data_IF_020875049190
#
_entry.id   IF_020875049190
#
_cell.length_a   1.000
_cell.length_b   1.000
_cell.length_c   1.000
_cell.angle_alpha   90.00
_cell.angle_beta   90.00
_cell.angle_gamma   90.00
#
_symmetry.space_group_name_H-M   'P 1'
#
loop_
_entity.id
_entity.type
_entity.pdbx_description
1 polymer ?
#
# COMPACT_ATOMS: atom_id res chain seq x y z
N UNK A 1 2.42 -19.52 23.59
CA UNK A 1 3.42 -20.69 22.58
C UNK A 1 4.02 -19.57 21.81
N UNK A 2 5.39 -19.95 21.48
CA UNK A 2 6.50 -19.20 21.16
C UNK A 2 6.00 -18.80 19.17
N UNK A 3 6.37 -18.22 18.51
CA UNK A 3 6.06 -17.83 17.37
C UNK A 3 7.02 -18.34 16.24
N UNK A 4 6.25 -19.58 15.55
CA UNK A 4 7.01 -20.59 14.55
C UNK A 4 7.15 -20.09 13.20
N UNK A 5 6.13 -19.42 12.71
CA UNK A 5 6.80 -18.82 11.53
C UNK A 5 7.59 -18.02 10.84
N UNK A 6 8.95 -18.03 11.68
CA UNK A 6 10.09 -17.09 11.41
C UNK A 6 11.13 -17.14 10.20
N UNK A 7 10.78 -18.67 9.48
CA UNK A 7 11.58 -18.74 8.40
C UNK A 7 11.55 -17.99 6.96
N UNK A 8 11.86 -17.21 7.13
CA UNK A 8 11.62 -16.19 5.80
C UNK A 8 12.00 -16.76 4.50
N UNK A 9 12.65 -17.75 4.34
CA UNK A 9 13.57 -18.32 3.71
C UNK A 9 13.07 -19.69 3.00
N UNK A 10 11.62 -20.28 3.76
CA UNK A 10 10.99 -20.95 3.04
C UNK A 10 10.29 -21.12 1.85
N UNK A 11 10.05 -21.57 0.76
CA UNK A 11 9.53 -21.35 -0.48
C UNK A 11 8.48 -22.60 -0.01
N UNK A 12 7.31 -21.14 0.03
CA UNK A 12 5.78 -21.91 -0.26
C UNK A 12 4.88 -21.98 -1.40
N UNK A 13 4.96 -23.43 -1.82
CA UNK A 13 4.78 -23.46 -3.14
C UNK A 13 2.93 -22.93 -3.03
N UNK A 14 2.72 -21.70 -3.90
CA UNK A 14 1.26 -20.94 -4.26
C UNK A 14 0.72 -21.12 -5.18
N UNK A 15 0.91 -22.17 -6.28
CA UNK A 15 0.46 -22.89 -7.88
C UNK A 15 -0.71 -23.68 -6.93
N UNK A 16 -2.01 -23.84 -7.92
CA UNK A 16 -2.89 -24.36 -7.98
C UNK A 16 -3.79 -24.31 -6.15
N UNK A 17 -3.37 -22.96 -5.81
CA UNK A 17 -4.64 -22.44 -4.60
C UNK A 17 -4.74 -21.06 -4.89
N UNK A 18 -5.56 -20.94 -6.09
CA UNK A 18 -6.04 -19.60 -6.42
C UNK A 18 -5.67 -18.21 -6.21
N UNK A 19 -4.38 -18.49 -6.31
CA UNK A 19 -3.40 -17.61 -5.76
C UNK A 19 -3.56 -16.69 -7.22
N UNK A 20 -3.89 -15.24 -6.85
CA UNK A 20 -4.42 -14.20 -8.14
C UNK A 20 -2.25 -14.20 -8.95
N UNK A 21 -1.44 -13.91 -7.76
CA UNK A 21 -0.41 -13.80 -7.97
C UNK A 21 0.35 -14.94 -9.04
N UNK A 22 0.01 -16.44 -8.64
CA UNK A 22 0.75 -17.19 -9.53
C UNK A 22 -0.49 -18.04 -10.60
N UNK A 23 -1.54 -18.01 -10.01
CA UNK A 23 -2.60 -19.06 -11.13
C UNK A 23 -3.30 -18.18 -12.14
N UNK A 24 -3.89 -17.13 -12.18
CA UNK A 24 -4.09 -16.51 -13.27
C UNK A 24 -3.28 -15.56 -14.50
N UNK A 25 -1.71 -16.17 -14.60
CA UNK A 25 -0.90 -15.27 -15.79
C UNK A 25 -1.57 -15.55 -17.12
N UNK A 26 -2.06 -16.62 -17.59
CA UNK A 26 -2.80 -16.71 -18.76
C UNK A 26 -3.60 -16.17 -18.55
N UNK A 27 -4.83 -15.88 -17.58
CA UNK A 27 -5.91 -14.90 -18.02
C UNK A 27 -5.59 -13.70 -18.13
N UNK A 28 -4.51 -13.05 -17.76
CA UNK A 28 -3.99 -11.95 -17.81
C UNK A 28 -2.78 -11.72 -19.00
N UNK A 29 -2.96 -12.48 -20.27
CA UNK A 29 -2.09 -12.23 -20.83
C UNK A 29 -0.54 -12.36 -20.59
N UNK A 30 -0.50 -12.85 -19.83
CA UNK A 30 1.13 -13.40 -19.50
C UNK A 30 1.48 -14.86 -19.74
N UNK A 31 2.78 -15.58 -19.87
CA UNK A 31 2.84 -16.68 -20.13
C UNK A 31 2.63 -17.70 -18.47
N UNK A 32 2.43 -18.22 -18.67
CA UNK A 32 2.42 -19.89 -17.63
C UNK A 32 3.64 -19.83 -16.66
N UNK A 33 4.69 -20.04 -17.32
CA UNK A 33 5.81 -19.87 -16.82
C UNK A 33 6.13 -18.81 -16.03
N UNK A 34 5.78 -17.67 -15.92
CA UNK A 34 6.69 -16.44 -15.28
C UNK A 34 6.51 -16.42 -13.57
N UNK A 35 7.74 -16.24 -13.40
CA UNK A 35 8.01 -16.15 -11.79
C UNK A 35 7.01 -14.45 -11.34
N UNK A 36 6.37 -14.21 -10.70
CA UNK A 36 5.46 -13.37 -10.40
C UNK A 36 5.77 -12.59 -9.31
N UNK A 37 6.56 -11.41 -9.24
CA UNK A 37 6.71 -10.65 -8.45
C UNK A 37 6.03 -9.19 -8.67
N UNK A 38 4.76 -9.24 -9.16
CA UNK A 38 4.11 -7.97 -9.21
C UNK A 38 2.92 -7.51 -8.46
N UNK A 39 1.99 -8.18 -7.54
CA UNK A 39 1.36 -8.59 -6.33
C UNK A 39 2.18 -7.85 -5.35
N UNK A 40 1.32 -6.70 -4.60
CA UNK A 40 2.23 -6.41 -3.23
C UNK A 40 1.40 -7.20 -2.46
N UNK A 41 1.23 -8.61 -2.08
CA UNK A 41 1.64 -9.86 -1.21
C UNK A 41 2.49 -10.50 -1.20
N UNK A 42 2.88 -10.71 0.44
CA UNK A 42 4.08 -11.67 0.64
C UNK A 42 3.75 -12.97 0.14
N UNK A 43 5.42 -13.54 -0.38
CA UNK A 43 4.97 -14.82 -0.45
C UNK A 43 6.11 -15.72 1.04
N UNK A 44 5.81 -14.61 2.05
CA UNK A 44 5.84 -15.51 3.40
C UNK A 44 4.62 -15.64 4.05
N UNK A 45 4.74 -17.03 4.77
CA UNK A 45 3.61 -17.38 5.99
C UNK A 45 3.29 -16.32 6.78
N UNK A 46 1.71 -16.08 7.31
CA UNK A 46 1.74 -14.91 8.06
C UNK A 46 2.23 -15.42 9.76
N UNK A 47 2.04 -14.37 10.95
CA UNK A 47 2.73 -15.01 12.28
C UNK A 47 1.93 -16.36 12.37
N UNK A 48 2.32 -17.36 12.95
CA UNK A 48 1.40 -18.72 13.68
C UNK A 48 0.50 -18.50 14.47
N UNK A 49 0.61 -17.53 15.28
CA UNK A 49 -0.96 -16.92 16.56
C UNK A 49 -1.95 -16.55 15.40
N UNK A 50 -1.40 -16.12 14.26
CA UNK A 50 -2.71 -15.79 13.41
C UNK A 50 -3.57 -16.95 13.09
N UNK A 51 -2.38 -17.93 12.46
CA UNK A 51 -2.94 -19.21 12.12
C UNK A 51 -3.83 -20.05 13.01
N UNK A 52 -2.98 -20.16 13.77
CA UNK A 52 -3.77 -20.61 15.21
C UNK A 52 -5.53 -19.59 15.85
N UNK A 53 -5.51 -18.62 15.53
CA UNK A 53 -6.85 -17.97 15.77
C UNK A 53 -7.61 -18.58 14.60
N UNK A 54 -7.20 -18.42 13.79
CA UNK A 54 -7.72 -18.86 12.25
C UNK A 54 -8.55 -20.25 12.04
N UNK A 55 -7.40 -21.38 12.86
CA UNK A 55 -8.05 -22.64 13.00
C UNK A 55 -8.73 -22.91 14.10
N UNK A 56 -9.06 -22.15 15.45
CA UNK A 56 -9.83 -22.05 16.31
C UNK A 56 -10.90 -21.70 15.91
N UNK A 57 -11.03 -20.17 15.07
CA UNK A 57 -11.90 -19.26 14.98
C UNK A 57 -12.72 -21.06 14.02
N UNK A 58 -12.21 -21.27 13.02
CA UNK A 58 -13.04 -22.76 11.54
C UNK A 58 -13.28 -23.25 12.90
N UNK A 59 -12.68 -23.92 13.27
CA UNK A 59 -13.17 -25.53 14.35
C UNK A 59 -14.77 -25.28 15.42
N UNK A 60 -14.82 -23.89 15.32
CA UNK A 60 -16.46 -23.28 16.04
C UNK A 60 -16.98 -23.93 15.39
N UNK A 61 -17.16 -23.70 13.93
CA UNK A 61 -18.02 -24.14 12.95
C UNK A 61 -19.21 -23.17 12.56
N UNK A 62 -19.35 -22.33 13.36
CA UNK A 62 -20.79 -21.39 13.46
C UNK A 62 -20.30 -19.90 12.46
N UNK A 63 -20.35 -19.36 11.35
CA UNK A 63 -20.24 -18.20 11.01
C UNK A 63 -21.38 -17.21 10.54
N UNK A 64 -22.39 -17.18 11.64
CA UNK A 64 -23.35 -16.56 11.54
C UNK A 64 -22.82 -15.03 11.33
N UNK A 65 -23.83 -13.80 11.28
CA UNK A 65 -23.07 -12.94 11.31
C UNK A 65 -22.14 -12.32 12.57
N UNK A 66 -21.57 -11.52 12.41
CA UNK A 66 -20.32 -11.20 13.51
C UNK A 66 -19.75 -9.71 13.48
N UNK A 67 -19.85 -9.02 14.85
CA UNK A 67 -19.27 -7.78 14.98
C UNK A 67 -18.42 -8.27 16.09
N UNK A 68 -17.39 -6.80 16.04
CA UNK A 68 -16.15 -6.26 16.70
C UNK A 68 -16.49 -5.99 18.18
N UNK A 69 -15.74 -6.23 19.54
CA UNK A 69 -15.96 -5.75 20.72
C UNK A 69 -14.78 -5.09 20.87
N UNK A 70 -15.01 -4.21 22.39
CA UNK A 70 -13.93 -3.65 22.96
C UNK A 70 -12.57 -4.28 22.79
N UNK A 71 -11.95 -5.51 22.67
CA UNK A 71 -10.86 -6.03 22.61
C UNK A 71 -10.42 -5.79 21.35
N UNK A 72 -11.31 -5.88 20.02
CA UNK A 72 -10.47 -5.39 19.01
C UNK A 72 -10.52 -3.88 18.58
N UNK A 73 -11.08 -3.15 18.94
CA UNK A 73 -10.48 -1.68 19.30
C UNK A 73 -9.19 -1.33 20.00
N UNK A 74 -9.33 -2.47 21.04
CA UNK A 74 -7.87 -2.02 21.60
C UNK A 74 -6.65 -2.90 21.16
N UNK A 75 -6.92 -3.78 20.61
CA UNK A 75 -6.10 -4.28 19.69
C UNK A 75 -5.58 -3.53 18.52
N UNK A 76 -6.25 -2.91 17.79
CA UNK A 76 -5.76 -1.62 16.82
C UNK A 76 -5.75 -0.41 17.74
N UNK A 77 -5.83 -0.09 18.82
CA UNK A 77 -5.47 1.13 19.21
C UNK A 77 -4.13 0.88 19.52
N UNK A 78 -3.63 -0.20 20.64
CA UNK A 78 -2.39 -0.91 20.77
C UNK A 78 -1.40 -0.84 19.25
N UNK A 79 -1.37 -0.93 18.85
CA UNK A 79 -0.92 -1.65 17.58
C UNK A 79 -0.81 0.41 17.18
N UNK A 80 -1.40 1.08 16.98
CA UNK A 80 -1.18 2.78 16.67
C UNK A 80 -0.68 3.10 17.28
N UNK A 81 -0.89 3.22 18.81
CA UNK A 81 0.20 3.83 18.98
C UNK A 81 1.39 2.97 20.11
N UNK A 82 1.84 2.06 20.17
CA UNK A 82 2.99 1.51 20.11
C UNK A 82 3.85 1.41 19.02
N UNK A 83 3.31 1.49 17.68
CA UNK A 83 4.21 1.67 16.09
C UNK A 83 4.43 2.81 15.86
N UNK A 84 3.05 3.91 15.83
CA UNK A 84 2.99 4.73 15.35
C UNK A 84 2.56 5.88 15.98
N UNK A 85 2.88 6.30 17.56
CA UNK A 85 2.56 6.91 18.97
C UNK A 85 1.44 7.49 18.17
N UNK A 86 0.37 7.57 17.77
CA UNK A 86 -0.51 7.49 17.47
C UNK A 86 -2.13 7.31 18.64
N UNK A 87 -3.05 7.94 19.62
CA UNK A 87 -3.90 7.40 20.28
C UNK A 87 -5.30 7.66 19.60
N UNK A 88 -6.17 6.99 19.32
CA UNK A 88 -7.43 6.92 18.52
C UNK A 88 -8.47 6.90 19.52
N UNK A 89 -9.44 7.24 19.34
CA UNK A 89 -10.48 6.96 19.53
C UNK A 89 -11.99 5.84 19.06
N UNK A 90 -12.50 4.90 19.85
CA UNK A 90 -13.05 4.34 18.95
C UNK A 90 -14.65 4.40 18.58
N UNK A 91 -15.04 5.74 18.88
CA UNK A 91 -15.84 6.13 17.49
C UNK A 91 -15.06 6.80 16.47
N UNK A 92 -13.88 7.09 16.30
CA UNK A 92 -13.23 7.19 15.33
C UNK A 92 -13.18 6.30 13.63
N UNK A 93 -13.13 4.57 14.79
CA UNK A 93 -12.96 3.76 14.10
C UNK A 93 -14.35 3.34 13.33
N UNK A 94 -13.72 3.10 11.79
CA UNK A 94 -14.66 2.63 10.73
C UNK A 94 -14.53 1.40 10.36
N UNK A 95 -14.71 -0.09 10.13
CA UNK A 95 -13.95 -0.86 9.75
C UNK A 95 -14.51 -0.80 8.10
N UNK A 96 -13.97 -1.55 7.32
CA UNK A 96 -13.98 -1.80 5.87
C UNK A 96 -13.43 -2.98 4.95
N UNK A 97 -14.11 -4.04 3.88
CA UNK A 97 -13.45 -4.95 3.22
C UNK A 97 -12.40 -4.26 2.34
N UNK A 98 -11.36 -3.41 2.95
CA UNK A 98 -10.33 -3.63 2.01
C UNK A 98 -9.81 -1.72 1.61
N UNK A 99 -9.03 -1.12 1.88
CA UNK A 99 -8.37 -0.03 1.49
C UNK A 99 -9.28 0.33 0.42
N UNK A 100 -9.02 -0.08 -0.57
CA UNK A 100 -9.29 0.57 -2.15
C UNK A 100 -11.31 1.00 -2.00
N UNK A 101 -11.96 -0.15 -1.13
CA UNK A 101 -12.86 -0.23 -0.75
C UNK A 101 -13.65 1.46 -0.04
N UNK A 102 -12.59 1.75 0.73
CA UNK A 102 -12.42 2.99 1.70
C UNK A 102 -12.47 4.38 0.62
N UNK A 103 -11.52 3.79 -0.26
CA UNK A 103 -11.16 5.32 -1.27
C UNK A 103 -12.33 5.21 -1.58
N UNK A 104 -12.78 4.46 -2.67
CA UNK A 104 -14.33 4.92 -3.59
C UNK A 104 -15.14 5.22 -2.56
N UNK A 105 -15.55 4.40 -1.07
CA UNK A 105 -16.17 5.21 -0.11
C UNK A 105 -15.95 6.79 0.06
N UNK A 106 -14.70 7.29 0.13
CA UNK A 106 -14.52 8.66 0.85
C UNK A 106 -15.12 9.74 -0.54
N UNK A 107 -14.43 9.02 -1.86
CA UNK A 107 -14.72 10.04 -3.51
C UNK A 107 -16.12 10.04 -3.62
N UNK A 108 -17.14 8.81 -3.35
CA UNK A 108 -18.37 9.27 -2.88
C UNK A 108 -19.18 10.09 -1.77
N UNK A 109 -18.05 10.22 -0.68
CA UNK A 109 -19.08 11.00 0.44
C UNK A 109 -18.33 12.53 0.35
N UNK A 110 -17.21 12.42 -0.33
CA UNK A 110 -16.47 13.96 -0.12
C UNK A 110 -16.87 15.14 -1.20
N UNK A 111 -17.07 14.07 -2.89
CA UNK A 111 -17.25 14.79 -3.82
C UNK A 111 -18.68 14.31 -4.51
N UNK A 112 -18.83 15.12 -5.61
CA UNK A 112 -19.73 14.94 -6.05
C UNK A 112 -19.27 14.70 -8.01
N UNK A 113 -20.20 14.20 -8.58
CA UNK A 113 -19.87 13.19 -10.22
C UNK A 113 -18.93 14.96 -10.75
N UNK A 114 -18.15 14.78 -11.57
CA UNK A 114 -17.17 15.89 -12.09
C UNK A 114 -16.26 16.79 -11.03
N UNK A 115 -16.61 16.31 -10.19
CA UNK A 115 -15.42 17.60 -9.00
C UNK A 115 -14.52 16.59 -9.52
N UNK A 116 -12.86 17.81 -9.11
CA UNK A 116 -11.50 17.49 -9.08
C UNK A 116 -11.03 16.68 -7.81
N UNK A 117 -10.34 15.47 -7.96
CA UNK A 117 -9.82 15.05 -6.94
C UNK A 117 -7.90 15.30 -7.05
N UNK A 118 -7.07 15.30 -6.26
CA UNK A 118 -5.59 15.31 -6.59
C UNK A 118 -5.23 14.26 -6.22
N UNK A 119 -4.01 13.72 -6.41
CA UNK A 119 -3.64 12.78 -6.43
C UNK A 119 -1.54 12.53 -7.31
N UNK A 120 -0.92 12.46 -6.65
CA UNK A 120 0.32 12.48 -6.54
C UNK A 120 0.84 11.19 -7.53
N UNK A 121 0.91 11.49 -9.30
CA UNK A 121 1.59 10.52 -10.02
C UNK A 121 2.67 10.62 -10.20
N UNK A 122 3.72 9.25 -10.31
CA UNK A 122 3.20 8.07 -10.76
C UNK A 122 3.15 7.08 -8.90
N UNK A 123 1.69 7.35 -8.89
CA UNK A 123 0.96 6.76 -7.96
C UNK A 123 0.16 5.10 -7.70
N UNK A 124 0.20 4.42 -7.12
CA UNK A 124 -0.51 2.99 -7.16
C UNK A 124 -1.96 3.10 -8.18
N UNK A 125 -2.36 2.41 -9.03
CA UNK A 125 -3.26 2.35 -10.04
C UNK A 125 -4.49 2.95 -9.68
N UNK A 126 -4.62 2.06 -8.72
CA UNK A 126 -6.50 1.76 -8.31
C UNK A 126 -6.86 3.14 -7.48
N UNK A 127 -5.95 4.26 -7.27
CA UNK A 127 -5.76 5.47 -6.91
C UNK A 127 -6.70 6.44 -8.45
N UNK A 128 -6.31 6.28 -9.82
CA UNK A 128 -6.65 6.89 -10.53
C UNK A 128 -8.26 6.01 -10.81
N UNK A 129 -8.17 4.74 -10.45
CA UNK A 129 -9.34 3.43 -11.10
C UNK A 129 -10.43 4.40 -10.23
N UNK A 130 -10.51 4.15 -8.66
CA UNK A 130 -11.59 4.94 -7.73
C UNK A 130 -12.28 6.33 -8.58
N UNK A 131 -11.21 6.83 -8.73
CA UNK A 131 -11.57 8.44 -9.47
C UNK A 131 -12.36 8.47 -10.49
N UNK A 132 -12.06 7.70 -11.53
CA UNK A 132 -12.78 7.79 -13.01
C UNK A 132 -14.09 6.87 -12.37
N UNK A 133 -13.83 5.41 -12.05
CA UNK A 133 -15.21 4.56 -11.94
C UNK A 133 -15.85 5.35 -11.26
N UNK A 134 -15.80 6.64 -10.51
CA UNK A 134 -16.93 6.99 -9.96
C UNK A 134 -16.88 8.65 -10.41
N UNK A 135 -16.87 9.19 -11.64
CA UNK A 135 -17.22 9.92 -12.38
C UNK A 135 -16.72 11.38 -11.97
N UNK A 136 -15.73 11.11 -11.44
CA UNK A 136 -14.48 12.33 -10.90
C UNK A 136 -13.56 12.82 -11.62
N UNK A 137 -12.64 13.99 -11.87
CA UNK A 137 -11.75 14.67 -12.77
C UNK A 137 -10.37 14.41 -11.89
N UNK A 138 -9.41 13.58 -12.56
CA UNK A 138 -7.97 13.19 -12.06
C UNK A 138 -7.01 14.82 -12.00
N UNK A 139 -6.63 15.48 -11.16
CA UNK A 139 -5.82 16.07 -10.89
C UNK A 139 -4.23 15.88 -10.83
N UNK A 140 -3.18 16.43 -11.49
CA UNK A 140 -2.15 15.71 -10.83
C UNK A 140 -0.46 16.70 -10.09
N UNK A 141 -0.52 16.26 -9.35
CA UNK A 141 0.71 16.90 -8.95
C UNK A 141 2.12 16.34 -9.08
N UNK A 142 2.54 16.06 -9.79
CA UNK A 142 3.83 14.97 -10.27
C UNK A 142 4.74 14.66 -9.23
N UNK A 143 5.31 13.55 -8.81
CA UNK A 143 6.37 13.84 -7.97
C UNK A 143 7.48 13.96 -8.67
N UNK A 144 8.78 15.08 -8.74
CA UNK A 144 9.67 14.77 -9.12
C UNK A 144 11.00 14.24 -8.71
N UNK A 145 11.47 13.56 -9.48
CA UNK A 145 12.94 12.44 -9.83
C UNK A 145 13.91 13.50 -9.30
N UNK A 146 14.91 14.09 -8.52
CA UNK A 146 15.86 14.26 -8.45
C UNK A 146 17.18 13.95 -8.43
N UNK A 147 17.67 14.60 -9.01
CA UNK A 147 19.15 13.99 -9.05
C UNK A 147 19.85 13.33 -8.07
N UNK A 148 19.52 13.55 -6.51
CA UNK A 148 20.04 12.34 -5.43
C UNK A 148 18.68 11.15 -5.47
N UNK A 149 18.46 10.89 -6.69
CA UNK A 149 17.91 9.52 -6.87
C UNK A 149 16.50 9.47 -5.81
N UNK A 150 15.76 10.72 -5.50
CA UNK A 150 14.62 10.52 -4.70
C UNK A 150 13.54 11.20 -5.42
N UNK A 151 12.50 11.10 -4.96
CA UNK A 151 11.30 12.10 -5.59
C UNK A 151 11.20 13.18 -4.71
N UNK A 152 10.89 13.83 -4.90
CA UNK A 152 10.12 15.28 -4.23
C UNK A 152 9.14 16.41 -4.93
N UNK A 153 8.47 16.70 -3.96
CA UNK A 153 7.22 17.64 -3.57
C UNK A 153 7.60 18.79 -4.57
N UNK A 154 6.88 19.10 -5.29
CA UNK A 154 6.82 20.95 -5.93
C UNK A 154 4.98 21.21 -5.21
N UNK A 155 5.72 21.67 -3.99
CA UNK A 155 4.82 22.35 -2.80
C UNK A 155 3.86 23.70 -3.79
N UNK A 156 4.33 24.42 -4.77
CA UNK A 156 4.20 25.13 -5.55
C UNK A 156 2.88 25.05 -6.54
N UNK A 157 3.54 23.61 -7.50
CA UNK A 157 2.82 23.90 -7.89
C UNK A 157 1.16 22.91 -7.02
N UNK A 158 1.88 22.00 -5.99
CA UNK A 158 0.52 21.42 -5.33
C UNK A 158 -0.79 22.61 -4.71
N UNK A 159 -0.10 23.54 -4.50
CA UNK A 159 -0.68 24.93 -4.09
C UNK A 159 -1.85 25.55 -5.66
N UNK A 160 -1.41 25.27 -7.00
CA UNK A 160 -1.05 25.90 -7.93
C UNK A 160 -2.89 24.88 -8.48
N UNK A 161 -2.40 23.29 -8.36
CA UNK A 161 -3.54 22.63 -9.06
C UNK A 161 -5.16 22.49 -8.30
N UNK A 162 -4.56 22.38 -6.89
CA UNK A 162 -5.55 22.60 -6.07
C UNK A 162 -6.75 23.97 -6.23
N UNK A 163 -5.78 25.50 -6.24
CA UNK A 163 -6.80 26.51 -6.89
C UNK A 163 -7.20 26.25 -8.08
N UNK A 164 -6.61 26.13 -9.31
CA UNK A 164 -6.56 26.26 -10.92
C UNK A 164 -7.81 25.35 -11.31
N UNK A 165 -7.85 24.12 -10.30
CA UNK A 165 -8.92 22.87 -10.75
C UNK A 165 -10.09 22.56 -9.40
N UNK A 166 -10.14 23.89 -8.82
CA UNK A 166 -11.24 23.61 -7.54
C UNK A 166 -11.31 22.45 -6.90
N UNK A 167 -9.91 21.82 -6.52
CA UNK A 167 -10.01 20.42 -6.13
C UNK A 167 -10.61 20.37 -4.76
N UNK A 168 -11.46 19.10 -4.36
CA UNK A 168 -12.16 19.08 -3.49
C UNK A 168 -11.78 18.05 -1.95
N UNK A 169 -10.92 16.82 -2.86
CA UNK A 169 -10.48 16.24 -2.26
C UNK A 169 -9.02 15.62 -2.98
N UNK A 170 -7.90 15.53 -2.01
CA UNK A 170 -6.76 14.64 -1.87
C UNK A 170 -6.54 13.48 -1.35
N UNK A 171 -6.01 12.46 -2.64
CA UNK A 171 -5.63 11.39 -1.84
C UNK A 171 -4.21 11.04 -1.88
N UNK A 172 -3.66 11.37 -0.57
CA UNK A 172 -2.30 11.03 -0.36
C UNK A 172 -2.31 9.46 -0.03
N UNK A 173 -0.85 9.12 -0.71
CA UNK A 173 -0.29 8.04 -0.35
C UNK A 173 1.03 7.66 0.54
N UNK A 174 1.13 7.33 2.07
CA UNK A 174 2.24 8.02 2.89
C UNK A 174 2.21 6.85 3.66
N UNK A 175 3.50 5.45 2.88
CA UNK A 175 4.36 5.86 2.43
C UNK A 175 3.97 5.38 0.61
N UNK A 176 4.54 6.12 0.16
CA UNK A 176 4.06 6.22 -1.34
C UNK A 176 4.93 5.12 -2.36
N UNK A 177 3.50 4.33 -2.90
CA UNK A 177 3.21 3.07 -4.11
C UNK A 177 3.76 3.84 -5.27
N UNK A 178 4.22 3.61 -6.34
CA UNK A 178 5.48 2.62 -5.98
C UNK A 178 6.78 3.54 -5.39
N UNK A 179 7.12 5.22 -5.32
CA UNK A 179 8.39 5.42 -4.89
C UNK A 179 9.18 5.15 -3.98
N UNK A 180 8.42 4.65 -2.87
CA UNK A 180 9.04 4.61 -1.65
C UNK A 180 9.20 5.51 -0.58
N UNK A 181 8.83 6.68 -1.36
CA UNK A 181 8.69 7.95 0.04
C UNK A 181 8.22 7.76 1.44
N UNK A 182 8.67 8.04 2.16
CA UNK A 182 8.45 8.28 3.47
C UNK A 182 7.99 9.80 3.32
N UNK A 183 6.99 10.73 3.31
CA UNK A 183 7.46 12.07 3.58
C UNK A 183 7.19 12.43 5.12
N UNK A 184 8.52 13.39 4.85
CA UNK A 184 8.55 13.80 6.48
C UNK A 184 7.57 14.99 7.10
N UNK A 185 7.33 14.93 8.33
CA UNK A 185 6.23 15.63 8.70
C UNK A 185 6.24 17.28 8.39
N UNK A 186 7.14 17.54 7.80
CA UNK A 186 7.29 19.16 7.37
C UNK A 186 6.69 19.21 5.93
N UNK A 187 7.07 18.34 5.08
CA UNK A 187 6.22 17.78 4.09
C UNK A 187 4.89 17.41 4.17
N UNK A 188 4.90 16.64 5.03
CA UNK A 188 2.88 16.83 5.02
C UNK A 188 2.05 17.66 5.98
N UNK A 189 3.07 18.45 7.08
CA UNK A 189 2.40 19.75 7.40
C UNK A 189 2.14 21.01 6.17
N UNK A 190 3.32 20.82 5.68
CA UNK A 190 3.50 22.34 4.23
C UNK A 190 2.27 21.61 3.31
N UNK A 191 1.45 20.34 2.87
CA UNK A 191 0.60 19.93 2.08
C UNK A 191 -1.02 20.06 2.98
N UNK A 192 -0.95 19.53 4.13
CA UNK A 192 -1.74 20.06 5.22
C UNK A 192 -2.06 21.17 5.12
N UNK A 193 -1.31 22.05 5.60
CA UNK A 193 -1.69 23.47 5.73
C UNK A 193 -2.64 24.22 4.58
N UNK A 194 -1.81 23.82 3.15
CA UNK A 194 -2.45 24.06 1.84
C UNK A 194 -3.75 23.50 2.19
N UNK A 195 -4.14 21.90 2.57
CA UNK A 195 -5.50 21.70 2.36
C UNK A 195 -6.45 22.44 3.16
N UNK A 196 -6.28 22.95 4.29
CA UNK A 196 -6.84 23.75 5.28
C UNK A 196 -7.43 24.96 4.72
N UNK A 197 -6.22 25.28 4.04
CA UNK A 197 -6.28 27.03 3.51
C UNK A 197 -7.68 27.36 2.48
N UNK A 198 -7.75 25.83 1.77
CA UNK A 198 -8.22 25.49 0.20
C UNK A 198 -9.90 24.77 0.43
N UNK A 199 -9.52 24.68 2.02
CA UNK A 199 -10.74 23.20 2.37
C UNK A 199 -11.09 21.85 1.45
N UNK A 200 -9.96 21.49 1.38
CA UNK A 200 -9.80 20.67 0.84
C UNK A 200 -9.68 18.81 1.75
N UNK A 201 -11.07 18.31 1.31
CA UNK A 201 -10.79 16.82 2.96
C UNK A 201 -9.73 16.05 1.85
N UNK A 202 -8.52 15.49 3.11
CA UNK A 202 -7.28 14.78 2.81
C UNK A 202 -7.94 13.19 2.92
N UNK A 203 -7.81 12.08 2.23
CA UNK A 203 -7.72 10.71 2.39
C UNK A 203 -6.22 10.42 2.40
N UNK A 204 -5.73 10.21 3.41
CA UNK A 204 -4.28 9.64 4.30
C UNK A 204 -4.14 8.26 3.77
N UNK A 205 -3.81 7.27 2.67
CA UNK A 205 -3.64 5.80 2.52
C UNK A 205 -2.10 5.55 3.08
N UNK A 206 -2.13 5.01 4.09
CA UNK A 206 -1.18 4.76 5.32
C UNK A 206 -1.32 3.54 5.51
N UNK A 207 -1.96 2.81 4.43
CA UNK A 207 -1.63 0.82 4.53
C UNK A 207 -0.34 0.45 4.31
N UNK A 208 1.17 1.14 3.93
CA UNK A 208 2.41 0.91 4.17
C UNK A 208 3.04 1.48 5.50
N UNK A 209 2.57 1.94 6.14
CA UNK A 209 2.66 3.06 7.70
C UNK A 209 3.54 1.80 8.55
N UNK A 210 3.62 0.70 8.06
CA UNK A 210 4.62 -0.48 9.15
C UNK A 210 6.13 -0.35 8.61
N UNK A 211 6.02 -0.18 7.23
CA UNK A 211 7.06 -0.47 5.96
C UNK A 211 8.31 0.82 5.76
N UNK A 212 8.43 1.28 7.19
CA UNK A 212 9.31 2.30 7.40
C UNK A 212 11.23 2.19 7.54
N UNK A 213 11.64 1.97 6.74
CA UNK A 213 13.51 0.87 7.13
C UNK A 213 14.34 2.71 7.10
N UNK A 214 14.13 3.72 7.12
CA UNK A 214 15.02 4.85 7.28
C UNK A 214 13.59 6.15 7.41
N UNK A 215 14.02 6.61 8.26
CA UNK A 215 13.32 7.54 9.65
C UNK A 215 12.26 6.91 9.78
N UNK A 216 10.83 8.03 9.52
CA UNK A 216 9.84 7.54 10.38
C UNK A 216 8.43 8.10 9.82
N UNK A 217 7.81 6.84 10.14
CA UNK A 217 6.29 7.43 9.69
C UNK A 217 5.44 8.33 10.27
N UNK A 218 4.83 9.35 10.05
CA UNK A 218 4.06 10.45 10.80
C UNK A 218 2.39 10.47 10.19
N UNK A 219 1.89 9.83 11.07
CA UNK A 219 0.02 9.48 10.57
C UNK A 219 -0.31 11.04 10.81
N UNK A 220 -0.63 11.44 9.26
CA UNK A 220 -1.27 12.47 8.84
C UNK A 220 -2.34 13.39 10.34
N UNK A 221 -3.15 12.77 10.44
CA UNK A 221 -3.74 13.27 11.39
C UNK A 221 -3.16 13.47 12.35
N UNK A 222 -2.36 12.78 13.02
CA UNK A 222 -1.63 13.31 14.36
C UNK A 222 -0.52 14.46 14.24
N UNK A 223 -0.08 15.21 13.19
CA UNK A 223 0.54 16.50 13.12
C UNK A 223 0.06 17.37 13.83
N UNK A 224 -1.41 17.70 13.55
CA UNK A 224 -2.49 19.00 13.70
C UNK A 224 -3.53 18.85 14.15
N UNK A 225 -4.35 19.39 15.05
CA UNK A 225 -5.88 19.35 15.29
C UNK A 225 -6.44 19.36 14.35
N UNK A 226 -6.53 20.79 13.35
CA UNK A 226 -6.75 21.45 12.09
C UNK A 226 -6.86 19.70 11.32
N UNK A 227 -5.82 19.43 11.10
CA UNK A 227 -5.74 17.73 10.28
C UNK A 227 -6.64 16.93 10.45
N UNK A 228 -6.75 16.13 12.17
CA UNK A 228 -8.06 16.08 12.51
C UNK A 228 -9.32 16.50 12.04
N UNK A 229 -9.20 17.44 11.76
CA UNK A 229 -11.09 18.04 10.99
C UNK A 229 -10.76 17.71 9.77
N UNK A 230 -10.26 17.61 8.81
CA UNK A 230 -10.24 17.93 7.38
C UNK A 230 -9.58 16.33 6.68
N UNK A 231 -9.66 15.19 7.70
CA UNK A 231 -9.07 13.82 6.85
C UNK A 231 -10.02 12.63 7.46
N UNK A 232 -9.43 11.56 7.02
CA UNK A 232 -9.40 10.22 6.94
C UNK A 232 -8.14 8.83 6.85
N UNK A 233 -8.26 8.52 7.69
CA UNK A 233 -6.93 8.17 7.59
C UNK A 233 -7.54 6.18 7.34
N UNK A 234 -6.33 5.92 6.64
CA UNK A 234 -6.73 4.11 5.88
C UNK A 234 -5.44 3.48 6.21
N UNK A 235 -5.97 2.46 7.26
CA UNK A 235 -5.13 1.61 7.63
C UNK A 235 -5.36 0.34 7.21
N UNK A 236 -4.50 -0.85 7.07
CA UNK A 236 -5.11 -2.81 7.22
C UNK A 236 -3.71 -3.51 7.82
N UNK A 237 -4.27 -4.72 8.44
CA UNK A 237 -3.34 -5.44 8.42
C UNK A 237 -2.88 -6.35 6.93
N UNK A 238 -4.01 -6.07 5.85
CA UNK A 238 -3.35 -6.48 4.76
C UNK A 238 -1.89 -6.71 4.12
N UNK A 239 -1.05 -5.54 4.31
CA UNK A 239 0.20 -5.46 3.73
C UNK A 239 1.67 -6.02 5.31
N UNK A 240 0.88 -4.95 6.20
CA UNK A 240 2.20 -5.95 7.66
C UNK A 240 1.87 -7.54 7.36
N UNK A 241 0.77 -8.25 7.63
CA UNK A 241 0.76 -9.65 8.10
C UNK A 241 0.32 -10.12 6.89
N UNK A 242 0.57 -10.13 5.72
CA UNK A 242 -0.11 -10.68 4.34
C UNK A 242 -1.49 -10.97 4.63
N UNK A 243 -2.44 -10.07 4.91
CA UNK A 243 -3.70 -10.46 5.22
C UNK A 243 -4.78 -9.91 3.95
N UNK A 244 -4.29 -9.84 2.79
CA UNK A 244 -5.17 -9.12 1.88
C UNK A 244 -6.04 -9.51 1.42
N UNK A 245 -5.88 -10.97 1.44
CA UNK A 245 -7.50 -11.74 1.30
C UNK A 245 -8.57 -12.18 2.52
N UNK A 246 -8.15 -11.66 3.40
CA UNK A 246 -8.88 -11.44 5.00
C UNK A 246 -9.47 -10.31 4.64
N UNK A 247 -9.83 -9.62 4.23
CA UNK A 247 -10.45 -8.38 3.85
C UNK A 247 -11.26 -7.35 4.41
N UNK A 248 -10.01 -6.51 5.36
CA UNK A 248 -10.16 -5.94 6.51
C UNK A 248 -9.41 -4.50 6.23
N UNK A 249 -9.65 -3.71 6.88
CA UNK A 249 -9.46 -2.19 6.70
C UNK A 249 -10.05 -1.71 8.45
N UNK A 250 -8.88 -0.88 9.02
CA UNK A 250 -9.11 0.79 10.07
C UNK A 250 -9.14 1.43 8.89
N UNK A 251 -10.39 1.91 9.02
CA UNK A 251 -10.64 3.57 8.80
C UNK A 251 -10.85 4.28 10.12
N UNK A 252 -9.74 5.78 9.95
CA UNK A 252 -9.89 6.42 11.00
C UNK A 252 -10.41 7.86 10.57
N UNK A 253 -11.41 8.18 11.06
CA UNK A 253 -12.48 9.51 10.92
C UNK A 253 -12.55 10.37 11.92
N UNK A 254 -11.43 10.91 12.62
CA UNK A 254 -11.63 12.16 13.75
C UNK A 254 -12.80 12.90 13.36
N UNK A 255 -13.24 13.48 12.67
CA UNK A 255 -14.26 14.68 12.36
C UNK A 255 -15.28 14.00 12.14
N UNK A 256 -16.44 14.38 13.02
CA UNK A 256 -17.81 13.60 13.36
C UNK A 256 -18.92 13.99 12.15
N UNK A 257 -18.80 14.58 11.28
CA UNK A 257 -19.75 15.06 10.52
C UNK A 257 -18.65 14.39 8.98
N UNK A 258 -17.67 14.20 8.48
CA UNK A 258 -16.82 12.95 7.71
C UNK A 258 -16.99 12.08 8.07
N UNK A 259 -17.10 11.46 8.99
CA UNK A 259 -17.28 10.66 9.85
C UNK A 259 -18.90 9.84 9.14
N UNK A 260 -19.94 11.11 9.92
CA UNK A 260 -20.88 10.25 9.29
C UNK A 260 -21.50 9.89 7.74
N UNK A 261 -20.77 11.12 7.12
CA UNK A 261 -21.05 10.55 5.39
C UNK A 261 -19.90 10.01 4.78
N UNK A 262 -19.08 9.46 5.57
CA UNK A 262 -18.18 7.83 4.86
C UNK A 262 -18.88 7.31 5.59
N UNK A 263 -19.38 7.17 6.34
CA UNK A 263 -20.19 5.92 7.11
C UNK A 263 -21.78 5.33 6.12
N UNK A 264 -22.26 6.52 6.43
CA UNK A 264 -23.50 6.78 5.28
C UNK A 264 -23.21 5.90 3.55
N UNK A 265 -21.86 6.06 3.31
CA UNK A 265 -21.76 5.65 2.01
C UNK A 265 -21.48 4.17 1.85
N UNK A 266 -21.07 4.00 3.13
CA UNK A 266 -20.74 2.10 3.47
C UNK A 266 -22.13 1.98 3.56
N UNK A 267 -22.74 2.03 4.61
CA UNK A 267 -23.99 1.09 4.64
C UNK A 267 -24.84 1.43 3.12
N UNK A 268 -24.29 2.62 2.47
CA UNK A 268 -25.10 2.74 1.02
C UNK A 268 -24.76 1.53 0.12
N UNK A 269 -23.39 0.95 0.55
CA UNK A 269 -22.69 0.15 -0.59
C UNK A 269 -23.02 -1.44 0.29
N UNK A 270 -24.48 -1.45 1.52
CA UNK A 270 -24.59 -2.80 1.59
C UNK A 270 -23.14 -3.79 2.62
N UNK A 271 -22.24 -2.89 2.72
CA UNK A 271 -21.58 -3.60 4.10
C UNK A 271 -21.82 -2.88 5.10
N UNK A 272 -22.45 -4.06 6.41
CA UNK A 272 -22.46 -3.73 7.75
C UNK A 272 -22.12 -4.74 8.82
N UNK A 273 -21.48 -6.29 8.33
CA UNK A 273 -20.61 -6.57 8.76
C UNK A 273 -19.41 -7.01 7.93
N UNK A 274 -18.45 -7.77 8.82
CA UNK A 274 -17.29 -8.15 8.03
C UNK A 274 -17.01 -9.53 8.80
N UNK A 275 -16.28 -10.62 7.39
CA UNK A 275 -16.60 -11.59 7.65
C UNK A 275 -15.36 -12.25 9.10
N UNK A 276 -16.15 -12.96 10.00
CA UNK A 276 -15.27 -13.06 10.97
C UNK A 276 -13.90 -13.58 11.25
N UNK A 277 -13.11 -14.35 9.99
CA UNK A 277 -11.86 -14.69 10.38
C UNK A 277 -11.27 -13.76 9.81
N UNK A 278 -11.49 -12.59 9.35
CA UNK A 278 -10.89 -11.36 8.82
C UNK A 278 -10.29 -10.62 10.01
N UNK A 279 -11.75 -10.40 11.29
CA UNK A 279 -11.63 -9.71 12.06
C UNK A 279 -10.88 -10.59 13.62
N UNK A 280 -10.93 -11.91 13.56
CA UNK A 280 -10.12 -12.92 14.72
C UNK A 280 -8.68 -12.72 14.37
N UNK A 281 -8.27 -12.66 12.87
CA UNK A 281 -6.82 -12.82 12.15
C UNK A 281 -6.27 -11.37 12.26
N UNK A 282 -6.86 -10.02 11.96
CA UNK A 282 -6.92 -8.89 12.56
C UNK A 282 -6.53 -8.74 13.94
N UNK A 283 -7.18 -8.78 14.82
CA UNK A 283 -6.97 -8.76 16.19
C UNK A 283 -5.71 -9.93 16.61
N UNK A 284 -5.69 -11.01 16.44
CA UNK A 284 -4.53 -11.64 16.64
C UNK A 284 -3.27 -11.17 15.92
N UNK A 285 -3.32 -10.69 14.69
CA UNK A 285 -2.14 -9.86 14.33
C UNK A 285 -1.84 -8.41 15.06
N UNK A 286 -2.49 -7.77 15.57
CA UNK A 286 -1.95 -6.54 16.37
C UNK A 286 -1.91 -6.91 17.76
N UNK A 287 -2.28 -7.52 18.37
CA UNK A 287 -2.18 -8.24 19.69
C UNK A 287 -0.60 -9.20 19.68
N UNK A 288 -0.24 -9.69 18.91
CA UNK A 288 0.55 -10.94 19.21
C UNK A 288 1.42 -11.10 18.03
N UNK A 289 1.57 -9.94 16.98
CA UNK A 289 2.24 -10.43 15.81
C UNK A 289 3.82 -9.34 15.97
N UNK A 290 3.72 -8.43 16.96
CA UNK A 290 4.99 -7.72 17.23
C UNK A 290 6.16 -8.62 16.63
N UNK A 291 6.85 -10.03 17.34
CA UNK A 291 8.00 -10.68 16.92
C UNK A 291 8.23 -11.19 15.57
N UNK A 292 7.03 -11.57 14.80
CA UNK A 292 6.78 -11.81 13.20
C UNK A 292 7.53 -10.57 13.15
N UNK A 293 6.41 -9.61 13.23
CA UNK A 293 6.33 -8.17 12.28
C UNK A 293 8.05 -7.95 12.19
N UNK A 294 8.66 -7.74 13.42
CA UNK A 294 10.15 -7.04 13.20
C UNK A 294 11.27 -7.88 12.70
N UNK A 295 11.22 -9.42 12.81
CA UNK A 295 11.77 -10.23 11.96
C UNK A 295 11.61 -10.16 10.42
N UNK A 296 10.63 -10.11 10.59
CA UNK A 296 9.83 -10.06 8.58
C UNK A 296 10.42 -8.25 7.85
N UNK A 297 10.64 -7.74 9.32
CA UNK A 297 10.96 -6.17 8.71
C UNK A 297 12.39 -6.22 8.16
N UNK A 298 13.03 -6.84 9.41
CA UNK A 298 14.96 -7.19 9.07
C UNK A 298 14.81 -7.77 7.71
N UNK A 299 14.43 -8.91 7.39
CA UNK A 299 14.63 -9.88 6.20
C UNK A 299 14.28 -9.35 5.10
N UNK A 300 13.51 -8.22 5.13
CA UNK A 300 13.02 -7.48 3.99
C UNK A 300 13.86 -6.46 3.57
N UNK A 301 14.38 -5.87 4.84
CA UNK A 301 15.43 -4.91 4.32
C UNK A 301 16.36 -5.18 3.93
N UNK A 302 17.08 -6.64 4.49
CA UNK A 302 18.00 -7.44 3.77
C UNK A 302 18.52 -7.36 2.10
N UNK A 303 16.97 -8.12 2.12
CA UNK A 303 16.00 -8.25 0.51
C UNK A 303 16.51 -6.93 -0.45
N UNK A 304 16.33 -5.83 0.33
CA UNK A 304 16.12 -4.02 -0.62
C UNK A 304 17.74 -4.00 -0.10
N UNK A 305 18.70 -4.30 0.41
CA UNK A 305 19.60 -4.38 0.48
C UNK A 305 20.29 -5.00 -0.59
N UNK A 306 20.62 -6.35 -1.00
CA UNK A 306 21.19 -7.40 -1.55
C UNK A 306 20.91 -6.53 -3.45
N UNK A 307 19.07 -6.02 -3.33
CA UNK A 307 18.89 -5.75 -4.82
C UNK A 307 19.46 -4.29 -5.40
N UNK A 308 19.51 -3.66 -4.31
CA UNK A 308 20.25 -2.37 -4.39
C UNK A 308 22.02 -2.40 -4.60
N UNK A 309 22.56 -3.16 -4.12
CA UNK A 309 23.66 -3.60 -4.64
C UNK A 309 24.01 -4.46 -5.33
N UNK A 310 22.97 -5.73 -5.66
CA UNK A 310 22.89 -6.48 -7.03
C UNK A 310 22.90 -5.43 -8.50
N UNK A 311 21.83 -4.62 -8.45
CA UNK A 311 22.03 -4.03 -9.51
C UNK A 311 22.98 -2.53 -9.58
N UNK A 312 23.79 -1.87 -8.86
CA UNK A 312 24.66 -1.24 -8.94
C UNK A 312 25.99 -1.90 -9.40
N UNK A 313 26.14 -3.59 -8.81
CA UNK A 313 27.43 -3.66 -9.13
C UNK A 313 27.48 -4.83 -10.92
N UNK A 314 25.91 -5.00 -11.27
CA UNK A 314 25.95 -5.69 -11.89
C UNK A 314 25.02 -5.64 -13.35
N UNK A 315 23.90 -4.31 -13.16
CA UNK A 315 23.22 -3.58 -13.98
C UNK A 315 23.33 -2.11 -14.32
N UNK A 316 24.46 -1.77 -15.40
CA UNK A 316 24.86 -0.60 -15.95
C UNK A 316 22.99 0.14 -16.50
N UNK A 317 23.28 1.20 -16.37
CA UNK A 317 22.18 1.70 -16.65
C UNK A 317 20.92 1.67 -16.26
N UNK A 318 20.68 0.24 -14.98
CA UNK A 318 19.61 0.85 -14.14
C UNK A 318 19.50 1.54 -12.22
N UNK A 319 18.94 1.69 -12.27
CA UNK A 319 19.09 2.56 -10.81
C UNK A 319 18.04 2.14 -10.03
N UNK A 320 17.92 1.73 -8.63
CA UNK A 320 16.84 1.76 -7.56
C UNK A 320 16.95 2.79 -7.24
N UNK A 321 15.28 3.39 -7.42
CA UNK A 321 14.73 4.34 -6.75
C UNK A 321 15.45 4.46 -5.02
N UNK A 322 15.51 5.81 -4.58
CA UNK A 322 16.15 5.44 -2.84
C UNK A 322 14.81 6.14 -1.77
N UNK A 323 13.93 5.36 -2.02
CA UNK A 323 12.88 5.41 -0.78
C UNK A 323 13.37 4.62 0.53
N UNK A 324 12.70 5.30 1.01
CA UNK A 324 12.30 5.36 2.84
C UNK A 324 11.77 3.96 3.61
N UNK A 325 10.59 3.60 2.44
CA UNK A 325 9.49 3.10 2.82
C UNK A 325 9.21 1.96 1.83
N UNK A 326 8.44 1.14 1.99
CA UNK A 326 7.47 -0.34 1.31
C UNK A 326 8.32 -1.30 1.24
N UNK A 327 8.52 -2.65 0.25
CA UNK A 327 9.10 -3.36 0.25
C UNK A 327 8.71 -3.73 -1.40
N UNK A 328 7.82 -2.75 -1.93
CA UNK A 328 7.78 -2.82 -3.21
C UNK A 328 9.08 -1.52 -3.38
N UNK A 329 10.04 -2.21 -4.86
CA UNK A 329 10.84 -1.61 -5.50
C UNK A 329 11.03 -0.84 -6.77
N UNK A 330 11.18 0.24 -6.83
CA UNK A 330 10.84 1.19 -7.96
C UNK A 330 12.31 1.17 -9.10
N UNK A 331 12.28 0.55 -9.93
CA UNK A 331 13.62 0.46 -10.87
C UNK A 331 13.34 1.53 -12.14
N UNK A 332 14.51 2.20 -12.09
CA UNK A 332 14.78 3.10 -13.13
C UNK A 332 15.19 2.47 -14.24
N UNK A 333 14.76 2.12 -15.66
CA UNK A 333 16.10 1.27 -16.83
C UNK A 333 16.17 1.99 -18.13
N UNK A 334 15.39 3.77 -17.47
CA UNK A 334 15.80 4.50 -18.87
C UNK A 334 16.83 5.18 -19.59
N UNK A 335 17.85 4.46 -18.26
CA UNK A 335 19.55 4.68 -18.21
C UNK A 335 19.93 3.58 -19.19
N UNK A 336 19.47 2.51 -19.81
CA UNK A 336 20.13 1.29 -20.80
C UNK A 336 19.61 1.60 -22.19
N UNK A 337 18.66 2.65 -22.18
CA UNK A 337 18.41 3.40 -23.53
C UNK A 337 17.27 1.79 -24.11
N UNK A 338 16.71 1.33 -23.54
CA UNK A 338 16.05 -0.07 -24.29
C UNK A 338 14.50 0.94 -23.84
N UNK A 339 14.09 1.22 -24.86
CA UNK A 339 12.46 1.60 -25.33
C UNK A 339 11.88 0.30 -23.97
N UNK A 340 10.75 1.66 -23.50
CA UNK A 340 9.67 1.08 -23.05
C UNK A 340 9.08 -0.11 -23.05
N UNK A 341 8.39 -0.23 -24.52
CA UNK A 341 7.36 -1.65 -24.70
C UNK A 341 8.34 -2.61 -25.01
N UNK A 342 9.58 -2.25 -25.12
CA UNK A 342 10.92 -3.29 -25.94
C UNK A 342 10.53 -4.45 -24.18
N UNK A 343 11.10 -2.96 -23.02
CA UNK A 343 11.82 -3.75 -21.87
C UNK A 343 10.75 -4.42 -21.14
N UNK A 344 9.06 -4.05 -21.24
CA UNK A 344 8.24 -4.53 -20.74
C UNK A 344 8.08 -6.04 -21.95
N UNK A 345 8.13 -6.21 -23.15
CA UNK A 345 8.45 -7.44 -23.45
C UNK A 345 9.84 -8.23 -23.47
N UNK A 346 10.62 -7.69 -23.48
CA UNK A 346 11.74 -8.95 -22.85
C UNK A 346 11.75 -9.15 -20.91
N UNK A 347 11.61 -8.09 -20.21
CA UNK A 347 10.72 -8.57 -19.09
C UNK A 347 10.01 -9.90 -18.85
N UNK A 348 8.78 -9.59 -19.77
CA UNK A 348 7.47 -10.98 -19.49
C UNK A 348 8.29 -11.62 -20.49
N UNK A 349 8.77 -12.03 -21.50
CA UNK A 349 8.89 -13.11 -22.16
C UNK A 349 10.58 -13.56 -22.69
N UNK A 350 11.08 -12.87 -22.28
CA UNK A 350 12.55 -13.33 -22.51
C UNK A 350 13.01 -13.79 -21.03
N UNK A 351 13.10 -12.41 -19.69
CA UNK A 351 13.04 -13.11 -18.74
C UNK A 351 11.92 -14.12 -17.99
N UNK A 352 10.99 -14.00 -18.87
CA UNK A 352 9.76 -14.81 -18.09
C UNK A 352 9.64 -14.53 -16.62
N UNK A 353 9.33 -12.82 -16.42
CA UNK A 353 8.75 -12.58 -15.12
C UNK A 353 8.11 -11.48 -15.43
N UNK A 354 7.05 -11.51 -14.43
CA UNK A 354 5.85 -10.83 -13.94
C UNK A 354 6.16 -9.50 -13.01
N UNK A 355 6.22 -8.78 -13.26
CA UNK A 355 6.71 -7.07 -12.30
C UNK A 355 5.45 -6.34 -12.96
N UNK A 356 5.66 -5.44 -12.61
CA UNK A 356 4.71 -4.29 -12.73
C UNK A 356 5.41 -3.19 -13.66
N UNK A 357 4.90 -2.91 -14.62
CA UNK A 357 4.56 -1.59 -15.89
C UNK A 357 4.84 -0.39 -15.23
N UNK A 358 5.76 0.34 -15.54
CA UNK A 358 5.99 1.60 -14.92
C UNK A 358 4.63 2.83 -15.73
N UNK A 359 4.04 1.94 -16.93
CA UNK A 359 3.05 2.83 -17.36
C UNK A 359 1.86 3.06 -16.65
N UNK A 360 1.56 1.47 -16.17
CA UNK A 360 0.24 1.44 -15.25
C UNK A 360 -0.27 2.63 -13.54
N UNK A 361 1.29 3.31 -13.77
CA UNK A 361 1.57 4.13 -12.19
C UNK A 361 0.99 5.58 -12.75
N UNK A 362 1.35 6.01 -14.14
CA UNK A 362 0.86 7.23 -14.66
C UNK A 362 2.31 7.52 -16.08
N UNK A 363 1.92 8.54 -16.72
CA UNK A 363 2.66 9.05 -17.21
C UNK A 363 4.80 9.05 -17.29
N UNK A 364 4.07 8.96 -15.84
CA UNK A 364 5.87 9.39 -15.46
C UNK A 364 6.34 8.16 -14.84
N UNK A 365 6.08 7.16 -15.25
CA UNK A 365 6.39 5.94 -14.90
C UNK A 365 7.03 5.24 -16.08
N UNK A 366 6.73 5.62 -17.04
CA UNK A 366 7.37 5.42 -18.35
C UNK A 366 8.86 4.52 -18.12
N UNK A 367 9.30 3.70 -18.91
CA UNK A 367 10.66 3.32 -18.49
C UNK A 367 10.90 2.83 -16.81
N UNK A 368 9.94 2.41 -15.89
CA UNK A 368 10.09 1.85 -14.45
C UNK A 368 9.44 0.65 -14.74
N UNK A 369 10.09 -0.18 -13.72
CA UNK A 369 9.35 -1.76 -13.69
C UNK A 369 9.46 -1.76 -11.63
N UNK A 370 8.14 -1.58 -11.39
CA UNK A 370 8.15 -2.21 -9.90
C UNK A 370 8.06 -3.53 -9.05
N UNK A 371 9.33 -3.91 -8.59
CA UNK A 371 9.29 -5.42 -8.08
C UNK A 371 8.81 -5.06 -6.77
N UNK A 372 7.91 -6.60 -6.25
CA UNK A 372 8.27 -7.25 -4.63
C UNK A 372 9.15 -7.60 -4.49
N UNK A 373 9.53 -6.96 -2.74
CA UNK A 373 10.47 -7.53 -2.44
C UNK A 373 10.67 -8.63 -1.21
N UNK A 374 9.52 -8.90 -0.57
CA UNK A 374 8.79 -9.59 0.32
C UNK A 374 8.63 -10.46 0.13
N UNK A 375 9.38 -11.55 -0.27
CA UNK A 375 10.07 -13.09 -0.89
C UNK A 375 11.19 -13.40 -0.29
N UNK A 376 11.33 -14.89 -0.43
CA UNK A 376 12.50 -15.81 -0.15
C UNK A 376 13.40 -15.15 -0.73
N UNK A 377 14.93 -14.88 -0.54
CA UNK A 377 16.39 -14.69 -0.63
C UNK A 377 16.34 -14.98 -2.40
N UNK A 378 15.92 -16.36 -2.38
CA UNK A 378 16.51 -17.58 -3.59
C UNK A 378 15.58 -17.10 -4.38
N UNK A 379 14.43 -15.95 -4.45
CA UNK A 379 13.57 -16.02 -5.94
C UNK A 379 14.14 -14.44 -6.26
N UNK A 380 14.15 -13.62 -5.16
CA UNK A 380 15.07 -12.39 -5.09
C UNK A 380 16.18 -12.38 -6.31
N UNK A 381 16.87 -13.16 -5.79
CA UNK A 381 18.41 -14.00 -6.70
C UNK A 381 18.32 -14.24 -7.87
N UNK A 382 17.20 -15.10 -7.96
CA UNK A 382 16.81 -15.57 -9.39
C UNK A 382 16.04 -14.49 -10.01
N UNK A 383 15.24 -13.80 -9.90
CA UNK A 383 14.56 -12.63 -10.16
C UNK A 383 15.80 -10.72 -11.03
N UNK A 384 16.59 -11.18 -10.23
CA UNK A 384 18.05 -10.77 -10.67
C UNK A 384 18.76 -10.92 -11.37
N UNK A 385 19.20 -11.93 -11.60
CA UNK A 385 19.68 -13.08 -11.89
C UNK A 385 19.25 -13.11 -13.69
N UNK A 386 17.73 -13.35 -13.86
CA UNK A 386 17.00 -13.35 -14.47
C UNK A 386 16.86 -11.92 -15.63
N UNK A 387 16.83 -10.40 -14.59
CA UNK A 387 16.82 -9.53 -15.58
C UNK A 387 18.10 -9.11 -15.82
N UNK A 388 18.84 -9.52 -15.43
CA UNK A 388 20.80 -8.80 -16.09
C UNK A 388 20.86 -9.80 -17.57
N UNK A 389 20.19 -10.86 -17.84
CA UNK A 389 20.14 -12.06 -19.27
C UNK A 389 19.55 -10.73 -20.17
N UNK A 390 18.23 -10.14 -19.87
CA UNK A 390 18.00 -9.77 -20.80
C UNK A 390 18.12 -7.61 -21.53
N UNK A 391 18.82 -7.60 -20.37
CA UNK A 391 19.57 -5.82 -20.64
C UNK A 391 20.84 -6.22 -21.74
#
# INVERSE_FOLDING_TARGET
MAERNLNFDEIVERRGTDCLKYDFAKRRGKPADVLPLWVADMDFKTSSYVEDALIERAKHGIFGYSDTQEVYFNAVAGWMERHHHWKIKEDWLIKTPGVVFALAMAVKAFTKAGDSILIQQSVYYPFSEVIRDNDRVIVSNDLILGDDNRYHIDLADFEKQIVEHDVKLFLLCNPHNPSGRVFTKEELTAMGDICVKHGVTVVSDEIHNDFVFRGEHTVFASIKKEFEDICVVCTSPSKTFNLASMMISNIFVPNKELRQKFQHQVDAAGISQLGVLGLAATQTAYEKGDEWYENMLKYVWENIAYVKKYVKDNMPGVNVIDGEGTYLLWLDFRGTGIDADELDRRIIYDAKLWLDSGKIFGKTGTGFQRINVAAPRKTIEECMERIKKVL
#
